data_IF_730292016138
#
_entry.id   IF_730292016138
#
_cell.length_a   1.000
_cell.length_b   1.000
_cell.length_c   1.000
_cell.angle_alpha   90.00
_cell.angle_beta   90.00
_cell.angle_gamma   90.00
#
_symmetry.space_group_name_H-M   'P 1'
#
loop_
_entity.id
_entity.type
_entity.pdbx_description
1 polymer ?
#
# COMPACT_ATOMS: atom_id res chain seq x y z
N UNK A 1 -2.80 -6.16 -23.90
CA UNK A 1 -3.83 -5.51 -24.17
C UNK A 1 -4.07 -5.22 -22.45
N UNK A 2 -4.26 -3.70 -21.96
CA UNK A 2 -4.52 -3.34 -20.64
C UNK A 2 -6.06 -3.17 -20.14
N UNK A 3 -6.23 -3.49 -19.12
CA UNK A 3 -7.96 -3.12 -18.65
C UNK A 3 -8.10 -2.66 -17.54
N UNK A 4 -8.84 -1.42 -17.54
CA UNK A 4 -8.97 -0.75 -16.18
C UNK A 4 -9.46 -1.94 -15.15
N UNK A 5 -9.26 -1.81 -13.62
CA UNK A 5 -9.97 -2.24 -12.78
C UNK A 5 -10.80 -1.84 -12.57
N UNK A 6 -11.81 -1.25 -13.23
CA UNK A 6 -12.95 -0.80 -12.57
C UNK A 6 -13.12 0.22 -11.76
N UNK A 7 -13.23 0.37 -10.42
CA UNK A 7 -13.47 1.03 -9.34
C UNK A 7 -12.35 1.69 -8.55
N UNK A 8 -11.49 0.48 -8.77
CA UNK A 8 -10.40 0.80 -8.05
C UNK A 8 -8.98 0.93 -8.53
N UNK A 9 -8.04 2.37 -7.86
CA UNK A 9 -6.70 2.25 -7.74
C UNK A 9 -6.10 1.05 -7.40
N UNK A 10 -5.02 0.59 -8.27
CA UNK A 10 -4.24 -0.35 -7.76
C UNK A 10 -2.91 0.91 -7.27
N UNK A 11 -2.46 0.78 -6.08
CA UNK A 11 -1.32 1.56 -5.46
C UNK A 11 -0.05 0.57 -5.22
N UNK A 12 1.00 0.46 -6.38
CA UNK A 12 1.89 -0.48 -6.63
C UNK A 12 2.95 -0.08 -5.38
N UNK A 13 3.16 -0.68 -4.48
CA UNK A 13 4.27 -0.63 -3.45
C UNK A 13 5.78 -0.80 -4.40
N UNK A 14 6.49 -0.09 -3.94
CA UNK A 14 8.09 -0.19 -4.35
C UNK A 14 8.82 -1.50 -3.95
N UNK A 15 8.65 -2.28 -3.24
CA UNK A 15 8.51 -3.74 -3.19
C UNK A 15 7.94 -4.73 -4.31
N UNK A 16 7.36 -4.20 -4.74
CA UNK A 16 6.34 -4.71 -6.24
C UNK A 16 7.70 -4.57 -7.12
N UNK A 17 7.42 -3.38 -7.72
CA UNK A 17 8.76 -3.01 -8.37
C UNK A 17 10.24 -3.67 -7.86
N UNK A 18 10.70 -3.94 -7.43
CA UNK A 18 12.13 -4.78 -7.33
C UNK A 18 11.87 -5.74 -7.38
N UNK A 19 11.20 -6.86 -7.17
CA UNK A 19 11.10 -7.80 -7.42
C UNK A 19 10.21 -8.21 -8.22
N UNK A 20 9.48 -7.81 -9.64
CA UNK A 20 8.97 -7.67 -10.53
C UNK A 20 10.21 -7.37 -11.50
N UNK A 21 11.13 -7.10 -11.05
CA UNK A 21 12.30 -5.97 -11.92
C UNK A 21 11.78 -4.78 -12.76
N UNK A 22 11.01 -3.88 -12.37
CA UNK A 22 9.81 -3.25 -12.81
C UNK A 22 10.38 -1.52 -12.81
N UNK A 23 10.12 -0.78 -14.06
CA UNK A 23 10.84 0.23 -13.97
C UNK A 23 9.28 1.21 -14.26
N UNK A 24 8.83 2.94 -13.52
CA UNK A 24 7.89 3.50 -13.78
C UNK A 24 8.99 4.40 -14.75
N UNK A 25 8.03 4.45 -15.98
CA UNK A 25 8.47 5.92 -16.97
C UNK A 25 7.60 6.66 -17.36
N UNK A 26 7.26 7.83 -16.24
CA UNK A 26 6.62 8.17 -16.11
C UNK A 26 6.36 8.96 -17.81
N UNK A 27 7.10 9.59 -18.84
CA UNK A 27 7.41 10.34 -20.11
C UNK A 27 6.61 9.04 -21.18
N UNK A 28 6.28 8.29 -21.07
CA UNK A 28 5.87 7.40 -21.61
C UNK A 28 4.43 6.86 -21.61
N UNK A 29 4.08 7.14 -20.22
CA UNK A 29 3.26 6.73 -19.44
C UNK A 29 2.87 5.34 -19.05
N UNK A 30 3.70 4.54 -18.50
CA UNK A 30 3.48 3.27 -18.23
C UNK A 30 4.67 2.47 -17.76
N UNK A 31 5.07 1.18 -17.44
CA UNK A 31 5.42 0.12 -16.90
C UNK A 31 6.39 -0.34 -17.74
N UNK A 32 7.79 -0.22 -17.47
CA UNK A 32 9.00 -1.43 -18.14
C UNK A 32 9.54 -2.32 -17.41
N UNK A 33 8.94 -3.51 -17.41
CA UNK A 33 9.47 -4.40 -17.06
C UNK A 33 11.03 -5.00 -17.83
N UNK A 34 11.83 -5.35 -16.91
CA UNK A 34 13.03 -5.82 -17.24
C UNK A 34 13.21 -7.34 -16.98
N UNK A 35 13.52 -8.11 -18.18
CA UNK A 35 13.66 -9.58 -18.28
C UNK A 35 14.43 -10.15 -19.15
N UNK A 36 15.54 -11.17 -18.81
CA UNK A 36 16.24 -11.43 -19.55
C UNK A 36 16.23 -11.55 -20.89
N UNK A 37 15.14 -12.26 -21.51
CA UNK A 37 14.12 -12.66 -22.78
C UNK A 37 13.49 -11.77 -23.23
N UNK A 38 12.98 -10.71 -22.89
CA UNK A 38 12.22 -9.82 -23.02
C UNK A 38 11.86 -8.95 -21.87
N UNK A 39 11.67 -7.01 -22.97
CA UNK A 39 11.80 -6.05 -21.86
C UNK A 39 10.16 -5.36 -22.31
N UNK A 40 9.41 -6.05 -21.55
CA UNK A 40 7.79 -5.82 -22.40
C UNK A 40 7.62 -4.17 -21.42
N UNK A 41 6.69 -3.35 -22.20
CA UNK A 41 6.57 -1.55 -22.00
C UNK A 41 5.08 -2.59 -21.73
N UNK A 42 4.43 -2.01 -20.24
CA UNK A 42 2.83 -2.07 -20.26
C UNK A 42 2.49 -0.64 -19.85
N UNK A 43 2.18 0.13 -21.09
CA UNK A 43 1.76 1.38 -21.25
C UNK A 43 0.22 1.13 -20.19
N UNK A 44 0.52 2.43 -19.30
CA UNK A 44 -1.38 2.61 -18.25
C UNK A 44 -2.23 3.18 -19.45
N UNK A 45 -3.43 2.75 -19.11
CA UNK A 45 -4.55 3.22 -19.56
C UNK A 45 -4.88 4.39 -18.46
N UNK A 46 -5.12 5.61 -19.27
CA UNK A 46 -5.60 6.81 -17.88
C UNK A 46 -6.71 6.82 -18.82
N UNK A 47 -7.91 7.24 -18.18
CA UNK A 47 -9.15 7.71 -18.71
C UNK A 47 -8.79 9.34 -19.21
N UNK A 48 -8.62 9.37 -20.29
CA UNK A 48 -8.60 10.95 -21.28
C UNK A 48 -10.10 11.95 -20.67
N UNK A 49 -9.68 12.87 -20.32
CA UNK A 49 -10.52 14.21 -20.10
C UNK A 49 -10.99 14.37 -21.32
N UNK A 50 -10.50 13.89 -22.75
CA UNK A 50 -11.26 14.32 -23.94
C UNK A 50 -12.19 13.29 -24.48
N UNK A 51 -13.81 14.17 -24.55
CA UNK A 51 -14.63 12.65 -25.05
C UNK A 51 -14.37 13.31 -26.78
N UNK A 52 -13.81 12.74 -27.40
CA UNK A 52 -13.21 12.53 -28.52
C UNK A 52 -14.11 11.23 -29.34
N UNK A 53 -14.76 11.12 -29.94
CA UNK A 53 -16.22 10.43 -30.66
C UNK A 53 -14.92 8.96 -31.17
N UNK A 54 -14.43 8.42 -30.46
CA UNK A 54 -13.61 7.23 -30.15
C UNK A 54 -14.46 6.03 -30.01
N UNK A 55 -15.13 5.21 -30.54
CA UNK A 55 -16.11 4.13 -30.67
C UNK A 55 -15.92 3.02 -29.68
N UNK A 56 -14.78 3.15 -28.78
CA UNK A 56 -14.05 2.45 -28.15
C UNK A 56 -14.43 3.14 -26.51
N UNK A 57 -15.63 2.99 -26.07
CA UNK A 57 -16.09 3.21 -25.06
C UNK A 57 -15.64 1.20 -24.39
N UNK A 58 -15.37 1.93 -23.15
CA UNK A 58 -14.53 0.84 -22.29
C UNK A 58 -13.91 -0.19 -22.58
N UNK A 59 -12.53 -0.35 -22.11
CA UNK A 59 -11.40 -1.24 -22.05
C UNK A 59 -11.37 -2.33 -21.27
N UNK A 60 -12.74 -2.58 -21.80
CA UNK A 60 -13.28 -4.06 -21.20
C UNK A 60 -13.19 -5.41 -22.13
N UNK A 61 -12.09 -6.02 -21.80
CA UNK A 61 -12.17 -7.63 -22.96
C UNK A 61 -13.18 -8.80 -22.29
N UNK A 62 -13.84 -9.27 -23.87
CA UNK A 62 -15.21 -9.88 -23.98
C UNK A 62 -14.33 -11.02 -23.16
N UNK A 63 -14.92 -12.49 -23.05
CA UNK A 63 -14.36 -13.62 -22.65
C UNK A 63 -13.94 -14.39 -23.89
N UNK A 64 -14.35 -14.06 -25.15
CA UNK A 64 -13.94 -14.71 -26.59
C UNK A 64 -12.25 -14.10 -26.58
N UNK A 65 -12.31 -12.49 -26.34
CA UNK A 65 -11.03 -11.85 -26.79
C UNK A 65 -10.09 -12.69 -25.96
N UNK A 66 -10.39 -13.06 -24.52
CA UNK A 66 -9.50 -13.47 -23.29
C UNK A 66 -8.80 -15.07 -23.97
N UNK A 67 -10.43 -15.84 -24.41
CA UNK A 67 -9.59 -16.94 -24.76
C UNK A 67 -8.82 -16.83 -26.38
N UNK A 68 -9.12 -15.88 -27.02
CA UNK A 68 -8.31 -16.03 -28.62
C UNK A 68 -6.81 -15.78 -28.34
N UNK A 69 -6.58 -14.78 -27.29
CA UNK A 69 -5.00 -14.09 -26.78
C UNK A 69 -3.96 -15.18 -26.29
N UNK A 70 -5.30 -16.06 -25.30
CA UNK A 70 -4.66 -17.26 -24.85
C UNK A 70 -4.22 -18.58 -25.59
N UNK A 71 -5.29 -18.54 -26.49
CA UNK A 71 -4.65 -19.58 -27.77
C UNK A 71 -3.40 -18.84 -28.60
N UNK A 72 -3.40 -17.35 -28.86
CA UNK A 72 -2.31 -17.21 -29.58
C UNK A 72 -0.68 -17.47 -29.06
N UNK A 73 -0.83 -17.28 -27.37
CA UNK A 73 0.10 -17.38 -26.61
C UNK A 73 0.60 -16.09 -26.25
N UNK A 74 -0.61 -15.72 -26.11
CA UNK A 74 -0.68 -13.78 -25.44
C UNK A 74 -0.37 -13.94 -24.22
N UNK A 75 0.43 -13.14 -23.29
CA UNK A 75 0.83 -13.04 -21.94
C UNK A 75 -0.15 -12.11 -21.22
N UNK A 76 -0.65 -13.12 -20.82
CA UNK A 76 -1.97 -12.64 -20.15
C UNK A 76 -1.64 -12.71 -18.43
N UNK A 77 -2.26 -11.64 -17.66
CA UNK A 77 -2.27 -11.78 -16.35
C UNK A 77 -3.21 -11.43 -15.45
N UNK A 78 -3.67 -12.26 -14.72
CA UNK A 78 -5.19 -12.36 -14.08
C UNK A 78 -4.73 -11.87 -12.48
N UNK A 79 -4.86 -10.16 -12.54
CA UNK A 79 -5.54 -9.40 -10.82
C UNK A 79 -6.48 -10.31 -9.85
N UNK A 80 -6.06 -10.58 -9.05
CA UNK A 80 -7.65 -11.14 -8.13
C UNK A 80 -7.09 -10.76 -6.62
N UNK A 81 -8.28 -10.11 -6.35
CA UNK A 81 -8.54 -9.72 -4.87
C UNK A 81 -8.49 -10.83 -3.48
N UNK A 82 -7.70 -11.47 -2.86
CA UNK A 82 -7.75 -12.15 -1.74
C UNK A 82 -8.55 -11.47 -0.75
N UNK A 83 -9.26 -11.67 0.14
CA UNK A 83 -9.62 -11.37 1.04
C UNK A 83 -8.96 -12.15 1.78
N UNK A 84 -7.85 -11.50 3.09
CA UNK A 84 -6.78 -11.99 3.90
C UNK A 84 -8.34 -11.84 5.29
N UNK A 85 -8.88 -12.99 5.32
CA UNK A 85 -9.60 -12.95 6.85
C UNK A 85 -8.80 -13.58 7.95
N UNK A 86 -8.51 -12.91 9.16
CA UNK A 86 -8.25 -13.12 10.32
C UNK A 86 -8.00 -14.30 10.62
N UNK A 87 -8.91 -15.07 10.40
CA UNK A 87 -8.60 -16.97 10.92
C UNK A 87 -8.18 -17.31 10.22
N UNK A 88 -7.02 -17.07 8.93
CA UNK A 88 -6.87 -18.18 8.06
C UNK A 88 -4.99 -17.66 8.52
N UNK A 89 -4.98 -18.95 8.90
CA UNK A 89 -3.52 -19.20 9.30
C UNK A 89 -3.05 -19.30 8.27
N UNK A 90 -1.74 -18.94 7.73
CA UNK A 90 -0.94 -19.26 6.84
C UNK A 90 0.62 -19.16 6.97
N UNK A 91 0.95 -20.51 6.28
CA UNK A 91 2.20 -21.48 6.62
C UNK A 91 3.28 -20.56 6.70
N UNK A 92 3.75 -19.83 7.84
CA UNK A 92 5.02 -18.90 7.63
C UNK A 92 6.20 -19.68 7.28
N UNK A 93 7.14 -19.17 6.45
CA UNK A 93 8.29 -19.97 5.95
C UNK A 93 9.27 -19.72 6.79
N UNK A 94 10.34 -21.31 7.50
CA UNK A 94 11.04 -21.10 8.55
C UNK A 94 12.00 -20.32 8.69
N UNK A 95 12.27 -19.39 7.38
CA UNK A 95 13.13 -18.62 7.46
C UNK A 95 12.48 -17.26 8.35
N UNK A 96 11.40 -16.89 8.17
CA UNK A 96 10.50 -15.92 9.28
C UNK A 96 10.32 -15.97 10.41
N UNK A 97 9.49 -17.65 10.21
CA UNK A 97 9.20 -17.81 11.96
C UNK A 97 10.21 -17.78 12.34
N UNK A 98 11.68 -18.21 12.25
CA UNK A 98 12.99 -17.62 13.10
C UNK A 98 12.76 -16.13 13.43
N UNK A 99 12.19 -15.38 12.62
CA UNK A 99 12.71 -13.63 12.68
C UNK A 99 11.36 -13.06 13.60
N UNK A 100 10.07 -13.68 13.68
CA UNK A 100 9.24 -13.52 14.50
C UNK A 100 9.32 -13.57 16.00
N UNK A 101 10.47 -14.81 16.06
CA UNK A 101 10.45 -15.66 17.41
C UNK A 101 11.33 -13.93 18.05
N UNK A 102 12.36 -14.00 17.02
CA UNK A 102 13.41 -13.35 17.58
C UNK A 102 12.80 -11.93 17.86
N UNK A 103 12.13 -11.41 17.38
CA UNK A 103 11.56 -10.21 17.54
C UNK A 103 9.88 -9.66 17.87
N UNK A 104 9.95 -11.15 18.93
CA UNK A 104 8.34 -10.91 19.62
C UNK A 104 7.90 -9.56 20.52
N UNK A 105 9.11 -9.20 21.00
CA UNK A 105 9.29 -8.14 22.17
C UNK A 105 8.83 -6.52 21.12
N UNK A 106 8.42 -6.56 19.93
CA UNK A 106 8.29 -5.37 18.78
C UNK A 106 7.10 -5.51 18.61
N UNK A 107 6.74 -6.59 19.08
CA UNK A 107 4.74 -6.88 18.23
C UNK A 107 3.78 -7.13 19.53
N UNK A 108 4.06 -6.86 20.72
CA UNK A 108 3.30 -7.30 22.04
C UNK A 108 1.50 -7.45 21.68
N UNK A 109 0.98 -8.24 21.78
CA UNK A 109 -0.81 -8.07 21.50
C UNK A 109 -1.11 -6.80 22.53
N UNK A 110 -0.21 -6.70 23.53
CA UNK A 110 -0.61 -5.17 24.32
C UNK A 110 0.14 -4.12 24.14
N UNK A 111 0.18 -2.66 24.78
CA UNK A 111 1.36 -1.90 24.82
C UNK A 111 1.68 -2.09 26.20
N UNK A 112 3.76 -2.56 26.68
CA UNK A 112 4.05 -2.54 27.78
C UNK A 112 3.68 -1.06 28.41
N UNK A 113 3.16 -1.18 29.56
CA UNK A 113 2.76 -0.26 30.48
C UNK A 113 4.12 0.52 31.73
N UNK A 114 5.68 -0.27 30.80
CA UNK A 114 6.44 0.52 30.94
C UNK A 114 7.17 1.40 30.29
N UNK A 115 7.94 2.29 30.55
CA UNK A 115 8.73 3.65 29.70
C UNK A 115 9.16 2.54 29.14
N UNK A 116 9.30 3.63 27.18
CA UNK A 116 10.10 3.19 26.11
C UNK A 116 11.39 3.43 27.04
N UNK A 117 12.57 2.61 26.87
CA UNK A 117 13.49 2.72 26.47
C UNK A 117 14.22 4.09 26.37
N UNK A 118 15.36 4.15 27.28
CA UNK A 118 16.20 5.88 27.43
C UNK A 118 16.43 5.59 25.51
N UNK A 119 16.39 6.60 24.86
CA UNK A 119 16.89 7.16 23.48
C UNK A 119 18.02 7.53 23.48
N UNK A 120 18.61 7.53 22.67
CA UNK A 120 20.30 8.12 22.56
C UNK A 120 19.75 9.61 22.34
N UNK A 121 19.19 10.05 21.84
CA UNK A 121 18.58 11.84 21.43
C UNK A 121 17.77 12.07 22.31
N UNK A 122 17.73 12.84 23.15
CA UNK A 122 16.71 13.96 23.97
C UNK A 122 16.16 15.25 23.39
N UNK A 123 14.83 15.18 22.92
CA UNK A 123 14.66 16.25 22.24
C UNK A 123 14.49 17.18 23.12
N UNK A 124 15.43 18.04 23.02
CA UNK A 124 14.62 19.93 23.80
C UNK A 124 13.95 20.83 23.18
N UNK A 125 12.64 20.93 23.69
CA UNK A 125 11.89 22.26 23.55
C UNK A 125 12.74 23.41 23.78
N UNK A 126 13.24 24.10 22.40
CA UNK A 126 14.10 25.69 22.92
C UNK A 126 12.74 26.57 22.95
N UNK A 127 12.61 27.18 24.14
CA UNK A 127 11.58 28.48 23.96
C UNK A 127 12.41 29.79 24.00
N UNK A 128 12.05 30.65 23.30
CA UNK A 128 12.06 31.99 23.14
C UNK A 128 11.98 32.64 24.38
N UNK A 129 13.00 33.58 24.35
CA UNK A 129 13.48 34.12 25.77
C UNK A 129 12.25 35.11 26.19
N UNK A 130 12.00 34.90 27.01
CA UNK A 130 10.69 35.57 27.75
C UNK A 130 8.86 34.94 27.41
N UNK A 131 9.04 34.30 26.56
CA UNK A 131 8.12 32.79 26.01
C UNK A 131 7.44 32.35 27.59
N UNK A 132 6.07 32.87 27.96
CA UNK A 132 5.13 32.56 29.06
C UNK A 132 4.43 31.20 28.17
N UNK A 133 4.44 29.76 29.26
CA UNK A 133 3.91 28.67 28.64
C UNK A 133 2.52 29.09 28.72
N UNK A 134 1.76 28.39 27.54
CA UNK A 134 -0.02 27.89 27.36
C UNK A 134 -0.47 28.00 28.54
N UNK A 135 -1.15 28.51 29.56
CA UNK A 135 -1.74 28.38 30.54
C UNK A 135 -3.44 28.39 29.82
N UNK A 136 -3.96 27.37 29.96
CA UNK A 136 -5.32 27.13 29.73
C UNK A 136 -6.19 26.89 30.28
N UNK A 137 -7.22 26.81 30.58
CA UNK A 137 -8.06 25.47 31.67
C UNK A 137 -8.43 24.97 30.80
N UNK A 138 -8.63 23.35 31.13
CA UNK A 138 -9.42 21.91 30.52
C UNK A 138 -10.23 22.39 29.41
N UNK A 139 -10.30 22.09 28.41
CA UNK A 139 -11.89 22.23 27.46
C UNK A 139 -13.00 21.67 28.17
N UNK A 140 -14.24 22.43 28.59
CA UNK A 140 -15.79 21.46 28.75
C UNK A 140 -15.88 20.28 28.14
N UNK A 141 -16.06 19.32 28.89
CA UNK A 141 -15.84 17.97 28.75
C UNK A 141 -17.21 16.72 29.51
N UNK A 142 -18.36 16.16 28.80
CA UNK A 142 -19.06 15.87 29.64
C UNK A 142 -18.52 14.68 30.20
N UNK A 143 -19.18 14.64 31.72
CA UNK A 143 -19.04 13.45 32.30
C UNK A 143 -18.34 11.85 31.63
N UNK A 144 -19.03 11.36 30.20
CA UNK A 144 -18.80 10.23 30.03
C UNK A 144 -17.68 10.29 29.46
N UNK A 145 -16.79 10.99 28.57
CA UNK A 145 -15.98 11.50 28.00
C UNK A 145 -15.14 11.23 28.65
N UNK A 146 -14.73 12.33 30.25
CA UNK A 146 -14.21 12.39 31.13
C UNK A 146 -13.59 11.37 32.16
N UNK A 147 -14.36 10.15 31.98
CA UNK A 147 -14.50 9.20 32.66
C UNK A 147 -13.46 7.87 31.66
N UNK A 148 -13.91 7.81 30.51
CA UNK A 148 -12.86 7.29 29.34
C UNK A 148 -11.45 8.64 29.60
N UNK A 149 -11.22 9.31 29.09
CA UNK A 149 -10.23 9.80 29.59
C UNK A 149 -9.28 9.61 30.79
N UNK A 150 -9.82 9.26 31.47
CA UNK A 150 -9.06 9.19 32.77
C UNK A 150 -8.87 7.35 32.95
N UNK A 151 -8.99 6.64 32.30
CA UNK A 151 -9.11 5.27 32.17
C UNK A 151 -7.48 5.02 31.28
#
# INVERSE_FOLDING_TARGET
MAVPLDDFDIILGMQFLISANAFVCPRAGGLLFVDAECNPFVKGVFPSDDPGPSNNKNGCLSAMQVKKGLKHGEMTYLAAMVEIKKDVFQEVPDAIATLLVEFEDIFPSELPKELSPRRAIDHKIELEPGARRPTMALYRMNPAELVELRR
#
